data_IF_322864950234
#
_entry.id   IF_322864950234
#
_cell.length_a   1.000
_cell.length_b   1.000
_cell.length_c   1.000
_cell.angle_alpha   90.00
_cell.angle_beta   90.00
_cell.angle_gamma   90.00
#
_symmetry.space_group_name_H-M   'P 1'
#
loop_
_entity.id
_entity.type
_entity.pdbx_description
1 polymer ?
#
# COMPACT_ATOMS: atom_id res chain seq x y z
N UNK A 1 17.79 14.76 -2.59
CA UNK A 1 18.46 13.60 -3.65
C UNK A 1 18.42 11.70 -3.20
N UNK A 2 17.71 11.17 -2.33
CA UNK A 2 18.01 10.00 -2.25
C UNK A 2 18.36 9.00 -2.91
N UNK A 3 19.76 8.76 -3.25
CA UNK A 3 20.19 7.71 -4.60
C UNK A 3 19.43 6.41 -4.41
N UNK A 4 18.32 6.66 -4.49
CA UNK A 4 17.49 4.86 -4.76
C UNK A 4 18.33 4.15 -6.11
N UNK A 5 19.22 3.52 -5.73
CA UNK A 5 19.88 2.71 -6.32
C UNK A 5 18.95 1.34 -6.79
N UNK A 6 18.55 2.07 -8.41
CA UNK A 6 17.91 0.46 -8.68
C UNK A 6 19.15 -0.51 -10.06
N UNK A 7 18.96 -1.83 -9.15
CA UNK A 7 19.21 -2.39 -9.81
C UNK A 7 18.86 -3.46 -10.84
N UNK A 8 18.52 -2.37 -12.19
CA UNK A 8 18.59 -3.36 -13.26
C UNK A 8 19.71 -2.93 -13.99
N UNK A 9 19.99 -3.96 -14.17
CA UNK A 9 21.00 -3.96 -15.81
C UNK A 9 20.64 -4.31 -16.63
N UNK A 10 20.04 -3.45 -17.84
CA UNK A 10 19.60 -4.17 -19.06
C UNK A 10 20.27 -3.85 -19.91
N UNK A 11 20.64 -5.58 -20.74
CA UNK A 11 21.30 -5.99 -21.85
C UNK A 11 20.41 -6.93 -22.28
N UNK A 12 20.20 -6.55 -24.07
CA UNK A 12 19.09 -7.49 -25.06
C UNK A 12 18.76 -8.58 -23.76
N UNK A 13 17.73 -7.78 -23.19
CA UNK A 13 16.18 -9.00 -23.44
C UNK A 13 16.24 -10.43 -22.32
N UNK A 14 17.60 -10.27 -21.79
CA UNK A 14 17.52 -10.88 -20.31
C UNK A 14 17.58 -10.20 -19.22
N UNK A 15 16.77 -10.28 -18.01
CA UNK A 15 17.12 -9.78 -16.77
C UNK A 15 18.10 -11.07 -16.30
N UNK A 16 19.47 -10.06 -15.96
CA UNK A 16 21.00 -10.24 -15.59
C UNK A 16 20.38 -10.79 -14.06
N UNK A 17 20.57 -11.77 -13.49
CA UNK A 17 20.75 -12.48 -11.94
C UNK A 17 21.84 -11.78 -11.36
N UNK A 18 21.64 -10.52 -10.70
CA UNK A 18 22.74 -9.72 -9.69
C UNK A 18 23.24 -10.88 -8.93
N UNK A 19 24.35 -11.56 -8.86
CA UNK A 19 24.98 -11.81 -8.06
C UNK A 19 24.91 -11.20 -6.50
N UNK A 20 24.86 -11.28 -5.52
CA UNK A 20 24.92 -10.42 -4.11
C UNK A 20 26.18 -10.41 -3.66
N UNK A 21 26.77 -11.41 -4.22
CA UNK A 21 28.08 -11.43 -3.79
C UNK A 21 29.26 -10.02 -3.93
N UNK A 22 28.47 -8.79 -4.99
CA UNK A 22 29.19 -7.99 -4.95
C UNK A 22 28.17 -6.52 -4.28
N UNK A 23 27.24 -7.37 -3.65
CA UNK A 23 26.46 -6.02 -2.39
C UNK A 23 27.47 -6.36 -1.16
N UNK A 24 28.22 -7.14 -1.18
CA UNK A 24 29.66 -7.61 0.26
C UNK A 24 29.96 -6.46 0.19
N UNK A 25 30.05 -5.07 0.25
CA UNK A 25 30.93 -4.51 1.20
C UNK A 25 32.13 -4.92 1.73
N UNK A 26 32.84 -4.50 0.74
CA UNK A 26 34.48 -5.26 0.56
C UNK A 26 35.52 -4.35 1.42
N UNK A 27 35.24 -4.19 2.58
CA UNK A 27 36.12 -3.62 3.74
C UNK A 27 37.10 -4.83 4.45
N UNK A 28 38.00 -5.33 4.14
CA UNK A 28 38.79 -6.23 4.23
C UNK A 28 39.66 -5.07 5.38
N UNK A 29 39.03 -5.74 6.70
CA UNK A 29 40.06 -5.35 7.72
C UNK A 29 39.74 -6.37 8.90
N UNK A 30 40.84 -7.47 8.78
CA UNK A 30 40.72 -8.44 10.15
C UNK A 30 40.74 -7.63 11.44
N UNK A 31 39.53 -7.90 11.63
CA UNK A 31 38.80 -7.91 13.06
C UNK A 31 37.71 -8.53 13.56
N UNK A 32 38.42 -9.69 14.50
CA UNK A 32 37.34 -10.63 15.27
C UNK A 32 35.98 -10.15 15.76
N UNK A 33 35.51 -9.43 15.36
CA UNK A 33 34.15 -8.98 15.67
C UNK A 33 34.07 -8.30 14.27
N UNK A 34 33.49 -8.81 13.25
CA UNK A 34 32.93 -8.05 12.01
C UNK A 34 31.36 -7.24 11.93
N UNK A 35 31.32 -6.22 12.18
CA UNK A 35 29.56 -5.44 12.21
C UNK A 35 28.75 -5.84 11.64
N UNK A 36 27.23 -6.46 12.49
CA UNK A 36 26.68 -7.23 11.76
C UNK A 36 25.87 -6.86 10.00
N UNK A 37 25.43 -7.56 9.35
CA UNK A 37 25.31 -7.71 8.37
C UNK A 37 23.71 -7.88 7.84
N UNK A 38 22.62 -6.60 7.63
CA UNK A 38 21.34 -7.18 8.51
C UNK A 38 21.05 -6.85 7.09
N UNK A 39 19.78 -8.24 5.78
CA UNK A 39 18.96 -7.44 4.87
C UNK A 39 17.56 -7.53 5.44
N UNK A 40 16.79 -6.32 4.81
CA UNK A 40 15.11 -6.34 5.33
C UNK A 40 14.76 -6.52 4.25
N UNK A 41 13.65 -7.30 3.68
CA UNK A 41 12.77 -7.46 2.87
C UNK A 41 11.58 -6.53 3.02
N UNK A 42 11.36 -5.80 2.61
CA UNK A 42 10.16 -4.91 2.57
C UNK A 42 10.62 -3.52 3.12
N UNK A 43 10.39 -2.31 2.24
CA UNK A 43 10.87 -1.12 2.77
C UNK A 43 9.31 -0.59 3.29
N UNK A 44 8.21 -0.99 3.82
CA UNK A 44 7.02 -0.76 4.68
C UNK A 44 7.08 0.02 5.72
N UNK A 45 6.48 0.40 6.58
CA UNK A 45 6.70 0.52 7.78
C UNK A 45 7.15 -0.25 8.43
N UNK A 46 6.80 -1.21 8.62
CA UNK A 46 7.42 -2.53 9.82
C UNK A 46 8.91 -2.39 9.12
N UNK A 47 9.59 -2.63 7.94
CA UNK A 47 10.66 -2.72 7.93
C UNK A 47 11.68 -1.45 8.28
N UNK A 48 10.95 -0.41 8.12
CA UNK A 48 11.74 0.87 8.00
C UNK A 48 11.89 0.86 9.74
N UNK A 49 10.76 0.50 10.60
CA UNK A 49 10.54 0.90 11.92
C UNK A 49 11.53 -0.02 12.31
N UNK A 50 11.75 -1.68 12.17
CA UNK A 50 13.03 -2.26 12.34
C UNK A 50 14.24 -1.80 11.79
N UNK A 51 14.34 -1.07 10.63
CA UNK A 51 15.75 -0.62 10.67
C UNK A 51 15.93 0.90 11.04
N UNK A 52 15.25 1.39 11.79
CA UNK A 52 15.21 2.74 12.93
C UNK A 52 15.73 2.19 13.88
N UNK A 53 15.26 1.10 14.42
CA UNK A 53 15.29 0.67 15.72
C UNK A 53 17.05 -0.58 15.87
N UNK A 54 17.41 -0.69 14.34
CA UNK A 54 18.40 -1.10 14.57
C UNK A 54 19.66 -0.23 14.89
N UNK A 55 19.37 0.95 13.85
CA UNK A 55 20.07 2.18 13.84
C UNK A 55 20.78 2.95 15.07
N UNK A 56 19.67 3.09 16.18
CA UNK A 56 19.52 3.62 17.38
C UNK A 56 20.15 2.46 18.35
N UNK A 57 20.02 1.33 18.64
CA UNK A 57 20.85 0.27 19.12
C UNK A 57 22.47 -0.49 19.01
N UNK A 58 22.52 -0.22 17.60
CA UNK A 58 24.16 -0.54 17.48
C UNK A 58 24.59 0.79 16.59
N UNK A 59 25.25 1.16 16.75
CA UNK A 59 26.64 2.30 16.49
C UNK A 59 27.08 1.56 15.16
N UNK A 60 27.40 0.05 15.03
CA UNK A 60 28.44 -0.15 14.03
C UNK A 60 27.78 -1.76 13.61
N UNK A 61 26.15 -1.15 12.94
CA UNK A 61 25.80 -2.21 11.94
C UNK A 61 25.64 -1.55 10.45
N UNK A 62 25.55 -2.44 9.54
CA UNK A 62 25.22 -2.30 8.20
C UNK A 62 24.01 -2.75 7.57
N UNK A 63 23.01 -2.18 7.28
CA UNK A 63 21.94 -2.77 6.86
C UNK A 63 21.45 -2.41 5.15
N UNK A 64 20.56 -3.47 4.18
CA UNK A 64 20.35 -3.18 2.77
C UNK A 64 18.59 -3.74 3.09
N UNK A 65 17.99 -2.28 2.46
CA UNK A 65 16.43 -2.43 2.58
C UNK A 65 16.64 -3.48 1.37
N UNK A 66 15.45 -3.96 0.53
CA UNK A 66 15.52 -4.42 -0.30
C UNK A 66 13.40 -4.39 -0.56
N UNK A 67 13.47 -4.08 -1.81
CA UNK A 67 11.61 -3.77 -1.84
C UNK A 67 11.84 -4.06 -3.50
N UNK A 68 10.97 -4.60 -3.72
CA UNK A 68 9.83 -5.47 -5.11
C UNK A 68 9.21 -3.98 -5.96
N UNK A 69 8.79 -2.99 -5.20
CA UNK A 69 7.96 -1.54 -5.74
C UNK A 69 9.14 -0.84 -6.18
N UNK A 70 8.48 -0.01 -7.30
CA UNK A 70 9.54 0.98 -7.92
C UNK A 70 9.73 1.89 -6.73
N UNK A 71 9.10 2.40 -5.76
CA UNK A 71 9.25 3.39 -4.64
C UNK A 71 9.11 3.09 -3.59
N UNK A 72 10.00 3.52 -2.24
CA UNK A 72 9.92 2.75 -0.41
C UNK A 72 8.75 2.87 -0.42
N UNK A 73 8.38 3.17 1.08
CA UNK A 73 7.74 3.41 1.78
C UNK A 73 6.44 2.27 2.06
N UNK A 74 6.15 1.05 1.34
CA UNK A 74 5.14 0.47 0.93
C UNK A 74 3.56 1.03 1.29
N UNK A 75 2.97 0.45 1.88
CA UNK A 75 1.34 0.96 2.38
C UNK A 75 1.34 2.74 2.43
N UNK A 76 2.31 3.12 3.02
CA UNK A 76 2.26 4.54 3.45
C UNK A 76 2.70 5.34 2.01
N UNK A 77 2.92 5.13 0.99
CA UNK A 77 2.66 4.90 -0.11
C UNK A 77 1.91 5.08 -1.20
N UNK A 78 1.98 3.81 -1.44
CA UNK A 78 0.45 2.73 -2.29
C UNK A 78 -0.39 2.90 -1.29
N UNK A 79 -0.57 2.82 -0.12
CA UNK A 79 -2.07 1.70 0.35
C UNK A 79 -3.07 3.29 0.85
N UNK A 80 -2.04 4.72 1.71
CA UNK A 80 -3.25 5.76 2.30
C UNK A 80 -3.18 5.71 0.99
N UNK A 81 -5.22 6.58 1.25
CA UNK A 81 -5.72 7.59 0.12
C UNK A 81 -5.00 8.80 -0.23
N UNK A 82 -5.15 9.48 -1.25
CA UNK A 82 -4.36 10.59 -1.56
C UNK A 82 -5.23 11.92 -0.95
N UNK A 83 -6.59 12.10 -0.82
CA UNK A 83 -6.69 12.72 0.33
C UNK A 83 -6.46 12.91 2.12
N UNK A 84 -5.63 11.88 2.44
CA UNK A 84 -4.60 11.39 3.46
C UNK A 84 -3.52 11.89 3.73
N UNK A 85 -2.94 12.84 3.63
CA UNK A 85 -1.42 13.66 3.56
C UNK A 85 -0.55 13.99 4.53
N UNK A 86 -1.72 13.74 5.55
CA UNK A 86 -1.14 14.15 7.30
C UNK A 86 -0.58 12.58 7.64
N UNK A 87 -0.99 11.81 6.93
CA UNK A 87 -0.46 10.40 7.27
C UNK A 87 0.83 9.83 6.36
N UNK A 88 1.18 10.65 5.24
CA UNK A 88 2.36 10.34 4.72
C UNK A 88 3.31 11.28 4.92
N UNK A 89 3.13 12.23 6.24
CA UNK A 89 4.34 12.89 7.15
C UNK A 89 5.18 11.72 7.55
N UNK A 90 5.29 10.84 7.76
CA UNK A 90 5.87 9.48 8.64
C UNK A 90 6.97 9.42 7.85
N UNK A 91 6.73 9.60 6.38
CA UNK A 91 7.76 9.54 5.36
C UNK A 91 9.32 10.47 5.08
N UNK A 92 8.98 11.78 5.99
CA UNK A 92 9.90 12.58 6.05
C UNK A 92 10.94 12.22 7.64
N UNK A 93 10.65 11.51 8.02
CA UNK A 93 11.42 10.55 9.62
C UNK A 93 12.29 9.60 8.77
N UNK A 94 11.76 8.98 7.69
CA UNK A 94 12.33 7.71 7.32
C UNK A 94 13.34 8.40 6.38
N UNK A 95 12.77 9.45 5.32
CA UNK A 95 13.82 10.21 4.33
C UNK A 95 15.13 10.99 5.50
N UNK A 96 14.87 11.52 6.27
CA UNK A 96 15.67 11.73 7.07
C UNK A 96 16.87 10.78 7.91
N UNK A 97 16.15 10.01 8.15
CA UNK A 97 17.20 8.36 8.35
C UNK A 97 17.68 7.95 7.66
N UNK A 98 17.70 7.85 6.31
CA UNK A 98 18.21 7.63 5.13
C UNK A 98 19.18 8.31 4.97
N UNK A 99 19.24 10.08 4.98
CA UNK A 99 20.00 10.78 4.56
C UNK A 99 21.28 10.54 5.62
N UNK A 100 20.95 10.65 7.32
CA UNK A 100 21.79 10.57 8.34
C UNK A 100 22.85 9.35 8.54
N UNK A 101 22.43 7.82 7.83
CA UNK A 101 22.86 7.00 7.41
C UNK A 101 23.53 6.20 6.69
N UNK A 102 23.64 7.02 5.22
CA UNK A 102 23.89 6.83 4.37
C UNK A 102 25.49 5.96 4.07
N UNK A 103 26.20 5.65 5.37
CA UNK A 103 27.45 5.41 5.28
C UNK A 103 27.34 3.59 5.38
N UNK A 104 25.82 3.45 6.16
CA UNK A 104 25.69 2.41 6.56
C UNK A 104 24.31 1.29 6.15
N UNK A 105 23.54 2.41 5.59
CA UNK A 105 22.21 1.81 5.12
C UNK A 105 21.80 2.26 3.85
N UNK A 106 21.57 0.89 2.86
CA UNK A 106 21.40 1.44 1.71
C UNK A 106 19.92 0.73 1.21
N UNK A 107 19.16 1.53 0.41
CA UNK A 107 17.99 0.85 -0.71
C UNK A 107 18.15 0.17 -2.22
N UNK A 108 17.18 -0.73 -2.07
CA UNK A 108 17.13 -1.28 -3.22
C UNK A 108 16.07 -1.70 -4.00
N UNK A 109 15.26 -0.82 -4.48
CA UNK A 109 14.00 -0.67 -4.82
C UNK A 109 14.03 -2.00 -6.31
N UNK A 110 12.75 -2.53 -6.86
CA UNK A 110 12.63 -3.10 -7.53
C UNK A 110 13.22 -4.29 -7.74
N UNK A 111 13.42 -5.05 -6.64
CA UNK A 111 14.13 -5.67 -6.21
C UNK A 111 13.22 -7.27 -5.58
N UNK A 112 12.81 -8.35 -6.40
CA UNK A 112 11.81 -9.08 -5.93
C UNK A 112 12.68 -10.27 -5.34
N UNK A 113 12.71 -10.20 -3.87
CA UNK A 113 13.04 -11.36 -3.16
C UNK A 113 12.79 -12.46 -3.44
N UNK A 114 11.51 -12.99 -3.94
CA UNK A 114 11.26 -14.75 -4.94
C UNK A 114 11.84 -14.53 -6.14
N UNK A 115 12.30 -13.76 -6.65
CA UNK A 115 12.49 -14.06 -7.99
C UNK A 115 14.09 -13.80 -8.16
N UNK A 116 14.55 -12.43 -7.77
CA UNK A 116 15.75 -11.80 -8.07
C UNK A 116 16.84 -11.88 -7.42
N UNK A 117 16.01 -12.45 -6.40
CA UNK A 117 17.41 -13.05 -5.13
C UNK A 117 16.83 -14.51 -4.32
N UNK A 118 18.32 -15.04 -4.66
CA UNK A 118 17.98 -16.26 -3.79
C UNK A 118 17.75 -16.02 -1.96
N UNK A 119 16.88 -16.85 -1.60
CA UNK A 119 16.90 -16.53 -0.10
C UNK A 119 17.99 -17.27 0.85
N UNK A 120 18.58 -18.63 -0.12
CA UNK A 120 19.34 -19.10 0.45
C UNK A 120 20.81 -18.12 0.66
N UNK A 121 20.73 -17.78 -0.47
CA UNK A 121 21.71 -16.84 -1.07
C UNK A 121 21.91 -15.85 0.12
N UNK A 122 20.98 -14.57 0.65
CA UNK A 122 20.38 -14.07 1.29
C UNK A 122 21.10 -14.39 2.91
N UNK A 123 20.51 -15.95 3.38
CA UNK A 123 20.82 -16.34 4.37
C UNK A 123 22.46 -16.60 4.59
N UNK A 124 22.96 -16.54 3.57
CA UNK A 124 24.41 -16.97 3.26
C UNK A 124 25.22 -15.69 3.58
N UNK A 125 24.68 -14.64 3.09
CA UNK A 125 25.31 -13.01 2.77
C UNK A 125 25.71 -12.54 3.51
N UNK A 126 24.12 -12.64 4.63
CA UNK A 126 23.73 -11.32 5.83
C UNK A 126 23.60 -12.23 7.15
N UNK A 127 24.13 -11.52 8.44
CA UNK A 127 24.38 -11.95 9.57
C UNK A 127 22.65 -12.45 10.01
N UNK A 128 21.61 -11.51 9.67
CA UNK A 128 20.37 -11.60 9.60
C UNK A 128 19.54 -11.45 8.60
N UNK A 129 18.47 -12.49 8.02
CA UNK A 129 17.30 -11.60 7.65
C UNK A 129 16.13 -11.04 8.22
N UNK A 130 15.33 -10.48 7.73
CA UNK A 130 14.25 -9.47 8.08
C UNK A 130 13.09 -9.47 7.53
N UNK A 131 12.29 -10.57 7.37
CA UNK A 131 11.18 -10.64 6.52
C UNK A 131 9.86 -9.60 6.94
N UNK A 132 10.26 -8.46 6.17
CA UNK A 132 8.69 -7.19 6.35
C UNK A 132 8.12 -6.71 5.20
N UNK A 133 7.73 -7.90 4.46
CA UNK A 133 7.27 -7.75 2.93
C UNK A 133 5.37 -7.38 3.22
N UNK A 134 5.00 -6.87 4.26
CA UNK A 134 3.50 -7.30 4.27
C UNK A 134 2.55 -8.36 3.82
N UNK A 135 1.31 -7.87 3.55
CA UNK A 135 0.65 -9.00 2.96
C UNK A 135 -0.24 -8.58 1.90
N UNK A 136 0.34 -8.81 1.03
CA UNK A 136 -0.03 -8.52 -0.10
C UNK A 136 -0.80 -9.57 -1.19
N UNK A 137 -1.49 -10.47 -0.90
CA UNK A 137 -2.15 -11.55 -1.03
C UNK A 137 -3.85 -10.71 -0.97
N UNK A 138 -4.65 -10.53 -1.87
CA UNK A 138 -6.01 -10.30 -1.63
C UNK A 138 -6.74 -11.61 -0.97
N UNK A 139 -7.96 -11.36 -0.06
CA UNK A 139 -8.77 -12.35 0.66
C UNK A 139 -9.51 -12.54 -0.58
N UNK A 140 -10.02 -13.53 -0.82
CA UNK A 140 -11.03 -14.40 -2.04
C UNK A 140 -12.40 -14.36 -1.73
N UNK A 141 -13.49 -13.89 -2.24
CA UNK A 141 -14.76 -14.53 -1.82
C UNK A 141 -15.33 -15.62 -2.04
N UNK A 142 -14.45 -16.11 -2.77
CA UNK A 142 -15.00 -17.55 -3.04
C UNK A 142 -16.53 -17.99 -3.98
N UNK A 143 -16.50 -16.92 -4.89
CA UNK A 143 -17.92 -17.00 -5.38
C UNK A 143 -17.51 -16.66 -6.98
N UNK A 144 -19.02 -17.55 -8.04
CA UNK A 144 -18.25 -18.00 -9.04
C UNK A 144 -17.72 -16.78 -10.49
N UNK A 145 -18.14 -15.60 -9.98
CA UNK A 145 -17.70 -14.63 -10.90
C UNK A 145 -17.12 -13.77 -10.55
N UNK A 146 -16.10 -14.44 -9.38
CA UNK A 146 -14.63 -13.29 -7.81
C UNK A 146 -13.55 -12.20 -9.60
N UNK A 147 -14.01 -13.36 -10.55
CA UNK A 147 -12.56 -12.30 -11.13
C UNK A 147 -13.40 -11.95 -12.72
N UNK A 148 -14.43 -11.37 -12.69
CA UNK A 148 -14.91 -10.79 -13.70
C UNK A 148 -14.34 -9.70 -14.23
N UNK A 149 -14.94 -9.31 -15.53
CA UNK A 149 -13.78 -7.94 -16.42
C UNK A 149 -13.68 -6.90 -15.68
N UNK A 150 -14.45 -6.24 -14.33
CA UNK A 150 -14.33 -5.36 -13.83
C UNK A 150 -14.33 -5.52 -11.80
N UNK A 151 -13.90 -6.71 -11.82
CA UNK A 151 -13.87 -6.99 -10.54
C UNK A 151 -12.68 -7.01 -9.89
N UNK A 152 -12.07 -6.14 -8.74
CA UNK A 152 -11.01 -5.76 -8.11
C UNK A 152 -10.82 -6.22 -6.69
N UNK A 153 -9.57 -6.78 -6.13
CA UNK A 153 -9.91 -6.29 -4.26
C UNK A 153 -9.52 -4.89 -4.27
N UNK A 154 -10.04 -4.68 -2.81
CA UNK A 154 -9.15 -2.97 -2.41
C UNK A 154 -8.28 -3.19 -2.78
N UNK A 155 -7.16 -3.17 -2.17
CA UNK A 155 -5.93 -3.32 -2.66
C UNK A 155 -5.67 -2.60 -4.18
N UNK A 156 -6.17 -3.80 -4.77
CA UNK A 156 -5.55 -3.84 -6.10
C UNK A 156 -6.25 -2.13 -6.72
N UNK A 157 -7.62 -1.63 -6.32
CA UNK A 157 -8.15 -0.62 -6.45
C UNK A 157 -7.32 0.71 -5.90
N UNK A 158 -7.23 0.34 -5.31
CA UNK A 158 -5.95 1.66 -4.20
C UNK A 158 -4.54 1.45 -5.03
N UNK A 159 -3.86 0.70 -5.18
CA UNK A 159 -2.58 0.41 -5.73
C UNK A 159 -2.92 1.28 -6.74
N UNK A 160 -3.75 1.28 -7.85
CA UNK A 160 -4.57 1.49 -8.84
C UNK A 160 -4.37 3.28 -8.77
N UNK A 161 -4.72 4.11 -8.50
CA UNK A 161 -5.38 5.70 -8.19
C UNK A 161 -3.89 6.22 -7.39
N UNK A 162 -3.13 5.15 -6.08
CA UNK A 162 -2.05 5.82 -5.57
C UNK A 162 -0.55 5.22 -6.45
N UNK A 163 -0.56 5.12 -7.93
CA UNK A 163 0.57 5.11 -8.91
C UNK A 163 1.03 3.46 -8.35
N UNK A 164 0.74 2.43 -8.33
CA UNK A 164 1.56 1.17 -8.50
C UNK A 164 1.46 0.82 -10.22
N UNK A 165 3.19 0.30 -10.54
CA UNK A 165 3.08 0.36 -11.71
C UNK A 165 2.67 -0.69 -12.51
N UNK A 166 1.99 -0.71 -13.86
CA UNK A 166 1.28 -1.97 -14.48
C UNK A 166 1.71 -3.10 -14.19
N UNK A 167 3.10 -3.24 -14.35
CA UNK A 167 3.70 -4.84 -13.95
C UNK A 167 2.70 -5.27 -12.88
N UNK A 168 2.75 -4.77 -11.81
CA UNK A 168 1.78 -4.85 -10.53
C UNK A 168 0.58 -4.94 -10.20
N UNK A 169 -0.39 -4.28 -11.40
CA UNK A 169 -1.68 -4.29 -11.67
C UNK A 169 -2.20 -4.93 -12.72
N UNK A 170 -3.04 -6.06 -12.57
CA UNK A 170 -3.89 -6.73 -13.12
C UNK A 170 -4.51 -6.56 -14.48
N UNK A 171 -5.00 -5.49 -14.27
CA UNK A 171 -6.48 -4.55 -15.12
C UNK A 171 -6.76 -3.28 -14.27
N UNK A 172 -6.89 -2.21 -15.38
CA UNK A 172 -7.36 -0.75 -15.18
C UNK A 172 -9.13 -1.03 -14.98
N UNK A 173 -9.54 -0.67 -13.88
CA UNK A 173 -10.65 0.05 -13.49
C UNK A 173 -11.86 0.80 -14.75
N UNK A 174 -12.72 0.07 -15.13
CA UNK A 174 -13.83 0.77 -16.58
C UNK A 174 -14.97 1.57 -15.11
N UNK A 175 -14.47 2.64 -15.52
CA UNK A 175 -15.52 3.75 -14.59
C UNK A 175 -16.67 4.36 -15.56
N UNK A 176 -16.45 4.20 -17.10
CA UNK A 176 -17.18 4.80 -17.65
C UNK A 176 -18.40 3.90 -18.64
N UNK A 177 -18.76 2.45 -17.84
CA UNK A 177 -19.45 1.45 -18.38
C UNK A 177 -21.01 1.34 -17.40
N UNK A 178 -20.89 1.98 -16.56
CA UNK A 178 -22.05 1.86 -15.54
C UNK A 178 -22.07 3.05 -14.88
N UNK A 179 -23.51 3.21 -14.55
CA UNK A 179 -23.84 4.10 -12.90
C UNK A 179 -23.36 3.48 -11.19
N UNK A 180 -22.99 2.48 -11.69
CA UNK A 180 -23.31 1.97 -10.03
C UNK A 180 -21.71 0.65 -9.85
N UNK A 181 -21.43 1.37 -8.59
CA UNK A 181 -20.20 0.54 -8.05
C UNK A 181 -20.19 -0.53 -6.62
N UNK A 182 -20.19 -1.66 -6.58
CA UNK A 182 -20.18 -2.40 -5.58
C UNK A 182 -19.15 -2.61 -4.73
N UNK A 183 -18.69 -2.13 -3.37
CA UNK A 183 -17.87 -2.21 -2.61
C UNK A 183 -18.53 -3.19 -1.38
N UNK A 184 -17.18 -4.32 -1.47
CA UNK A 184 -17.44 -5.96 -0.53
C UNK A 184 -16.92 -5.72 0.93
N UNK A 185 -17.41 -5.45 2.00
CA UNK A 185 -16.44 -5.24 3.10
C UNK A 185 -16.85 -3.44 3.99
N UNK A 186 -16.71 -3.88 5.34
CA UNK A 186 -17.19 -2.75 6.18
C UNK A 186 -15.70 -2.27 6.72
N UNK A 187 -14.39 -1.62 6.39
CA UNK A 187 -13.48 -1.39 6.55
C UNK A 187 -12.61 -0.23 5.83
N UNK A 188 -11.43 0.06 6.61
CA UNK A 188 -11.42 1.35 5.99
C UNK A 188 -11.27 1.62 4.70
N UNK A 189 -10.64 0.71 3.84
CA UNK A 189 -10.20 0.31 2.19
C UNK A 189 -11.22 0.70 1.87
N UNK A 190 -12.48 0.05 2.26
CA UNK A 190 -14.02 -0.05 1.66
C UNK A 190 -14.52 1.58 1.53
N UNK A 191 -14.27 2.35 2.59
CA UNK A 191 -14.44 3.98 2.70
C UNK A 191 -13.89 4.53 1.70
N UNK A 192 -12.54 4.40 1.82
CA UNK A 192 -10.98 4.98 0.92
C UNK A 192 -12.15 4.82 -0.61
N UNK A 193 -12.01 3.11 -0.97
CA UNK A 193 -12.55 3.38 -2.47
C UNK A 193 -13.62 3.85 -2.71
N UNK A 194 -14.86 4.00 -1.83
CA UNK A 194 -16.05 4.80 -1.84
C UNK A 194 -15.81 6.11 -2.41
N UNK A 195 -15.05 6.96 -1.05
CA UNK A 195 -15.04 8.09 -1.28
C UNK A 195 -14.40 8.45 -2.83
N UNK A 196 -13.27 7.88 -2.96
CA UNK A 196 -12.43 7.87 -4.33
C UNK A 196 -13.47 7.64 -5.30
N UNK A 197 -14.21 7.13 -5.18
CA UNK A 197 -15.21 6.94 -6.47
C UNK A 197 -16.19 7.93 -6.57
N UNK A 198 -16.87 8.83 -6.26
CA UNK A 198 -17.49 10.04 -5.31
C UNK A 198 -17.45 10.97 -5.37
N UNK A 199 -15.59 11.31 -4.97
CA UNK A 199 -15.31 12.53 -5.17
C UNK A 199 -15.46 13.12 -6.12
N UNK A 200 -15.41 14.36 -6.23
CA UNK A 200 -15.60 15.43 -7.76
C UNK A 200 -13.68 15.04 -8.02
N UNK A 201 -13.43 15.22 -9.31
CA UNK A 201 -12.37 15.29 -9.58
C UNK A 201 -11.63 16.47 -9.57
N UNK A 202 -12.17 17.71 -9.61
CA UNK A 202 -11.89 19.04 -9.19
C UNK A 202 -10.92 19.21 -7.64
N UNK A 203 -11.41 17.95 -6.57
CA UNK A 203 -11.21 18.14 -5.15
C UNK A 203 -10.31 17.11 -5.33
N UNK A 204 -9.91 15.84 -6.17
CA UNK A 204 -8.85 15.00 -6.51
C UNK A 204 -7.91 15.46 -6.97
N UNK A 205 -7.37 16.63 -7.99
CA UNK A 205 -6.71 17.07 -8.48
C UNK A 205 -5.84 18.05 -7.75
N UNK A 206 -6.33 18.64 -6.29
CA UNK A 206 -5.40 18.95 -4.90
C UNK A 206 -4.46 17.89 -4.62
N UNK A 207 -4.85 16.38 -4.75
CA UNK A 207 -4.27 15.71 -4.27
C UNK A 207 -2.88 14.84 -5.16
N UNK A 208 -2.18 14.13 -4.40
CA UNK A 208 -1.11 13.10 -4.96
C UNK A 208 -1.76 11.73 -5.82
N UNK A 209 -3.40 11.54 -6.14
CA UNK A 209 -3.99 11.44 -6.85
C UNK A 209 -3.30 10.80 -8.55
N UNK A 210 -2.40 10.22 -9.02
CA UNK A 210 -2.00 9.55 -10.68
C UNK A 210 -2.85 10.45 -11.94
N UNK A 211 -2.34 10.91 -12.18
CA UNK A 211 -2.92 11.59 -13.50
C UNK A 211 -3.72 10.58 -14.48
N UNK A 212 -3.13 9.03 -14.67
CA UNK A 212 -3.86 8.33 -15.33
C UNK A 212 -5.24 7.97 -14.25
N UNK A 213 -5.38 7.82 -13.21
CA UNK A 213 -6.36 7.92 -12.17
C UNK A 213 -7.25 8.90 -12.31
N UNK A 214 -7.19 9.96 -12.07
CA UNK A 214 -8.08 11.28 -11.84
C UNK A 214 -8.15 11.45 -13.33
N UNK A 215 -7.81 11.22 -15.03
CA UNK A 215 -8.36 10.96 -15.72
C UNK A 215 -9.71 10.22 -15.99
N UNK A 216 -9.57 8.78 -15.20
CA UNK A 216 -10.48 8.09 -15.66
C UNK A 216 -11.26 8.06 -14.80
N UNK A 217 -11.10 8.97 -13.58
CA UNK A 217 -12.58 9.10 -12.89
C UNK A 217 -12.94 10.86 -13.23
N UNK A 218 -12.20 11.27 -13.88
CA UNK A 218 -13.38 12.41 -15.05
C UNK A 218 -13.96 12.19 -15.84
N UNK A 219 -13.70 10.68 -16.55
CA UNK A 219 -14.81 10.28 -17.30
C UNK A 219 -15.28 9.04 -16.69
N UNK A 220 -15.65 8.91 -15.61
CA UNK A 220 -16.58 8.26 -14.71
C UNK A 220 -17.87 8.68 -14.49
N UNK A 221 -18.79 7.75 -15.23
CA UNK A 221 -20.12 7.35 -14.92
C UNK A 221 -21.02 6.80 -13.57
N UNK A 222 -20.19 6.76 -12.80
CA UNK A 222 -20.56 6.21 -11.30
C UNK A 222 -21.31 7.19 -10.64
N UNK A 223 -22.37 7.16 -10.06
CA UNK A 223 -23.09 8.21 -9.61
C UNK A 223 -23.53 7.43 -8.10
N UNK A 224 -23.45 6.10 -7.69
CA UNK A 224 -23.64 5.54 -6.73
C UNK A 224 -23.20 3.93 -6.49
N UNK A 225 -22.65 4.49 -5.57
CA UNK A 225 -21.35 3.42 -4.20
C UNK A 225 -22.28 2.38 -3.60
N UNK A 226 -22.19 1.05 -3.70
CA UNK A 226 -23.11 0.48 -2.56
C UNK A 226 -22.27 -0.23 -1.56
N UNK A 227 -21.82 0.21 -0.47
CA UNK A 227 -21.01 -0.78 0.46
C UNK A 227 -21.60 -1.80 1.49
N UNK A 228 -21.22 -2.79 0.70
CA UNK A 228 -21.76 -4.55 1.75
C UNK A 228 -21.35 -4.66 2.70
N UNK A 229 -21.72 -5.06 3.73
CA UNK A 229 -21.24 -5.77 5.04
C UNK A 229 -22.22 -6.94 5.20
N UNK A 230 -21.38 -8.03 5.24
CA UNK A 230 -21.74 -9.52 5.59
C UNK A 230 -22.17 -9.56 7.22
N UNK A 231 -22.03 -8.19 7.93
CA UNK A 231 -22.38 -8.15 9.33
C UNK A 231 -22.94 -6.97 9.49
N UNK A 232 -23.49 -7.23 10.55
CA UNK A 232 -24.07 -5.61 11.27
C UNK A 232 -23.63 -4.58 11.62
N UNK A 233 -23.96 -3.54 12.06
CA UNK A 233 -23.29 -2.17 12.43
C UNK A 233 -22.21 -2.24 13.96
N UNK A 234 -22.40 -2.88 14.60
CA UNK A 234 -21.73 -3.53 15.82
C UNK A 234 -20.34 -3.93 14.84
N UNK A 235 -20.27 -4.82 14.29
CA UNK A 235 -19.31 -5.57 13.62
C UNK A 235 -18.31 -4.70 12.35
N UNK A 236 -18.59 -3.18 11.93
CA UNK A 236 -17.59 -2.69 11.52
C UNK A 236 -16.49 -2.82 12.10
N UNK A 237 -15.50 -2.36 11.10
CA UNK A 237 -13.84 -2.08 10.95
C UNK A 237 -13.45 -0.95 10.69
N UNK A 238 -14.49 0.24 9.99
CA UNK A 238 -13.92 1.13 9.95
C UNK A 238 -13.98 2.17 10.86
N UNK A 239 -13.36 3.30 10.74
CA UNK A 239 -13.46 3.95 12.14
C UNK A 239 -14.09 5.35 11.87
N UNK A 240 -14.40 5.99 13.49
CA UNK A 240 -15.36 7.14 13.26
C UNK A 240 -15.29 8.67 11.95
N UNK A 241 -13.57 8.31 12.24
CA UNK A 241 -12.79 9.42 11.36
C UNK A 241 -13.18 9.55 9.95
N UNK A 242 -13.20 8.23 9.22
CA UNK A 242 -13.12 7.79 7.99
C UNK A 242 -14.47 7.73 7.50
N UNK A 243 -15.67 7.28 8.39
CA UNK A 243 -17.10 7.34 7.92
C UNK A 243 -17.32 8.60 7.92
N UNK A 244 -17.09 10.16 9.01
CA UNK A 244 -17.40 10.85 9.04
C UNK A 244 -16.81 12.08 7.73
N UNK A 245 -16.08 11.49 6.87
CA UNK A 245 -15.11 12.17 6.23
C UNK A 245 -16.26 11.57 4.42
N UNK A 246 -16.60 10.20 4.91
CA UNK A 246 -17.56 9.61 3.72
C UNK A 246 -18.73 10.71 3.37
N UNK A 247 -19.35 10.44 4.97
CA UNK A 247 -20.94 11.43 5.19
C UNK A 247 -20.80 12.79 5.14
N UNK A 248 -19.59 13.32 5.53
CA UNK A 248 -19.04 15.02 4.91
C UNK A 248 -19.24 15.24 3.68
N UNK A 249 -19.12 14.62 2.44
CA UNK A 249 -18.31 14.51 1.10
C UNK A 249 -19.44 15.36 0.57
N UNK A 250 -18.71 16.52 -0.29
CA UNK A 250 -19.99 17.52 -1.03
C UNK A 250 -20.69 16.91 -2.33
N UNK A 251 -21.45 17.15 -2.53
CA UNK A 251 -22.84 16.47 -3.69
C UNK A 251 -23.53 14.68 -3.23
N UNK A 252 -22.82 14.30 -2.47
CA UNK A 252 -23.07 12.93 -1.93
C UNK A 252 -24.33 12.71 -0.84
N UNK A 253 -24.91 12.07 -1.23
CA UNK A 253 -25.87 11.66 -0.39
C UNK A 253 -25.74 10.27 0.12
N UNK A 254 -25.44 10.16 1.72
CA UNK A 254 -25.71 8.98 2.28
C UNK A 254 -26.71 8.15 2.78
N UNK A 255 -27.16 6.97 2.27
CA UNK A 255 -28.43 6.43 2.98
C UNK A 255 -28.04 4.90 3.64
N UNK A 256 -28.40 5.02 4.84
CA UNK A 256 -27.87 4.01 5.86
C UNK A 256 -28.86 2.41 5.61
N UNK A 257 -28.76 1.59 4.61
CA UNK A 257 -30.25 0.37 4.82
C UNK A 257 -29.72 -0.58 5.86
N UNK A 258 -30.42 -1.09 6.80
CA UNK A 258 -30.03 -2.59 7.79
C UNK A 258 -31.16 -3.23 7.20
N UNK A 259 -30.95 -4.46 7.11
CA UNK A 259 -31.75 -5.90 7.17
C UNK A 259 -33.22 -5.62 8.10
N UNK A 260 -34.32 -5.43 7.87
CA UNK A 260 -35.59 -5.94 8.71
C UNK A 260 -35.54 -6.98 10.12
N UNK A 261 -34.73 -7.60 9.64
CA UNK A 261 -34.41 -8.39 10.34
C UNK A 261 -33.44 -8.45 11.85
N UNK A 262 -32.29 -7.85 11.05
CA UNK A 262 -30.88 -7.27 11.76
C UNK A 262 -31.72 -6.32 12.64
N UNK A 263 -32.44 -5.11 12.32
CA UNK A 263 -32.68 -4.04 12.85
C UNK A 263 -33.60 -4.21 14.53
N UNK A 264 -34.53 -5.38 14.07
CA UNK A 264 -35.23 -5.90 15.42
C UNK A 264 -34.38 -6.14 16.71
N UNK A 265 -33.07 -7.23 16.47
CA UNK A 265 -31.42 -7.52 17.05
C UNK A 265 -30.94 -6.37 17.68
N UNK A 266 -30.85 -5.16 17.06
CA UNK A 266 -30.44 -4.05 17.32
C UNK A 266 -30.56 -3.16 18.10
N UNK A 267 -32.22 -2.98 18.50
CA UNK A 267 -33.11 -2.26 19.37
C UNK A 267 -32.92 -0.89 18.76
N UNK A 268 -34.02 0.15 18.76
CA UNK A 268 -33.85 1.76 18.27
C UNK A 268 -32.80 2.53 19.09
N UNK A 269 -31.49 1.86 19.33
CA UNK A 269 -30.69 2.55 19.87
C UNK A 269 -29.69 3.16 18.64
N UNK A 270 -29.50 3.45 17.40
CA UNK A 270 -28.96 4.06 15.94
C UNK A 270 -29.88 4.75 15.40
N UNK A 271 -30.10 5.83 15.78
CA UNK A 271 -30.49 7.06 14.46
C UNK A 271 -29.65 7.47 14.13
N UNK A 272 -29.97 7.11 12.36
CA UNK A 272 -28.85 7.66 11.55
C UNK A 272 -29.64 9.27 10.80
N UNK A 273 -29.13 10.13 12.00
CA UNK A 273 -29.79 11.83 11.02
C UNK A 273 -28.92 11.90 9.57
N UNK A 274 -29.11 11.19 8.62
CA UNK A 274 -29.26 11.57 7.45
C UNK A 274 -30.23 12.45 6.86
N UNK A 275 -30.06 13.55 6.31
CA UNK A 275 -31.13 14.10 5.83
C UNK A 275 -31.39 13.30 4.55
N UNK A 276 -33.05 12.72 4.89
CA UNK A 276 -33.89 11.95 3.79
C UNK A 276 -33.92 12.47 2.66
#
# INVERSE_FOLDING_TARGET
>A
MFLIRQLLNYNNGSFIRLSLQHLRRTKSTFSTSSAPQIAIIGSGPSGLYVCSRLLQRFENCFIDIFDKAQAPFGLIYYGVAPDHFDMKKSMTGFEKMFEENRERLELFCNVDANKDVNFEELCSTYDAVVLAYGANKPRKLGLENEYGNNCFSGGEFVSWYNGMSQQYIKNIPKLDTGSNAVVIGNGNVAIDCSRILLSSPERLKQTDITENALNALKKSKIKNVYIIGRRGPKEISFTIKELRELLNLEGVNSHCLIDSNLREKIGKRIKFNGKT
#
